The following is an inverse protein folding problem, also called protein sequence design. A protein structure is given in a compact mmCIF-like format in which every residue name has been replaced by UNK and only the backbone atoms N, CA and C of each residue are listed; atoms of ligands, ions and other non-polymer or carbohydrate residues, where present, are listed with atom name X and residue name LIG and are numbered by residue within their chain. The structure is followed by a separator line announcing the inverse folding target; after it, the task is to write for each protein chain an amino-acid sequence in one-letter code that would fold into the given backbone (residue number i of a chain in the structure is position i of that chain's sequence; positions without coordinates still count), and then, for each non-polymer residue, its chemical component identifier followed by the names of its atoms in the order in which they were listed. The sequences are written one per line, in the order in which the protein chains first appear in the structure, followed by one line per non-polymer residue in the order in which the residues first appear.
data_IF_358679817043
#
_entry.id   IF_358679817043
#
_cell.length_a   1.000
_cell.length_b   1.000
_cell.length_c   1.000
_cell.angle_alpha   90.00
_cell.angle_beta   90.00
_cell.angle_gamma   90.00
#
_symmetry.space_group_name_H-M   'P 1'
#
loop_
_entity.id
_entity.type
_entity.pdbx_description
1 polymer ?
#
# COMPACT_ATOMS: atom_id res chain seq x y z
N UNK A 1 9.62 6.17 -6.65
CA UNK A 1 8.41 5.96 -6.38
C UNK A 1 8.96 4.51 -5.47
N UNK A 2 9.73 2.76 -5.97
CA UNK A 2 9.63 1.87 -5.30
C UNK A 2 10.65 1.82 -4.37
N UNK A 3 11.49 2.80 -4.10
CA UNK A 3 12.49 3.33 -3.21
C UNK A 3 12.18 3.72 -1.72
N UNK A 4 11.08 4.86 -2.40
CA UNK A 4 10.56 5.30 -1.20
C UNK A 4 10.09 4.11 -0.17
N UNK A 5 8.77 3.94 -0.95
CA UNK A 5 7.99 2.46 -0.48
C UNK A 5 9.23 1.74 0.52
N UNK A 6 10.13 1.49 -0.51
CA UNK A 6 10.89 0.42 0.76
C UNK A 6 11.59 1.31 1.84
N UNK A 7 11.42 2.38 1.82
CA UNK A 7 12.33 3.63 3.27
C UNK A 7 10.96 3.50 3.86
N UNK A 8 9.87 3.92 3.38
CA UNK A 8 8.78 4.08 4.70
C UNK A 8 7.66 2.98 5.09
N UNK A 9 7.79 1.95 4.37
CA UNK A 9 7.25 0.67 4.54
C UNK A 9 8.14 -0.36 5.70
N UNK A 10 9.67 0.19 4.64
CA UNK A 10 10.47 -1.03 5.05
C UNK A 10 10.70 -2.54 3.77
N UNK A 11 11.00 -3.53 4.66
CA UNK A 11 10.54 -4.70 3.28
C UNK A 11 9.20 -4.90 3.10
N UNK A 12 8.54 -4.49 1.99
CA UNK A 12 7.33 -5.00 1.66
C UNK A 12 6.94 -6.64 2.10
N UNK A 13 6.33 -7.13 2.97
CA UNK A 13 6.48 -8.85 2.24
C UNK A 13 5.93 -9.15 1.04
N UNK A 14 6.21 -10.32 0.43
CA UNK A 14 5.48 -10.91 -0.63
C UNK A 14 3.78 -10.69 -0.62
N UNK A 15 3.42 -11.08 0.56
CA UNK A 15 2.26 -11.16 0.68
C UNK A 15 2.05 -9.46 0.03
N UNK A 16 1.93 -8.25 0.62
CA UNK A 16 1.43 -7.23 0.63
C UNK A 16 1.69 -6.82 -0.84
N UNK A 17 2.79 -7.06 -1.48
CA UNK A 17 3.39 -7.31 -3.33
C UNK A 17 2.45 -7.98 -3.98
N UNK A 18 1.83 -9.02 -3.48
CA UNK A 18 0.80 -9.75 -4.24
C UNK A 18 -0.34 -8.83 -4.18
N UNK A 19 -1.03 -8.59 -2.60
CA UNK A 19 -2.39 -7.99 -2.65
C UNK A 19 -2.17 -6.73 -3.39
N UNK A 20 -1.11 -5.79 -3.19
CA UNK A 20 -1.19 -4.36 -4.30
C UNK A 20 -1.30 -4.82 -5.90
N UNK A 21 -0.39 -5.62 -6.39
CA UNK A 21 -0.83 -6.50 -7.81
C UNK A 21 -2.05 -6.63 -8.33
N UNK A 22 -2.98 -7.52 -6.92
CA UNK A 22 -4.22 -7.87 -7.57
C UNK A 22 -5.30 -6.34 -7.42
N UNK A 23 -4.46 -5.37 -7.08
CA UNK A 23 -5.53 -4.24 -6.96
C UNK A 23 -5.94 -3.54 -8.60
N UNK A 24 -6.90 -2.83 -8.45
CA UNK A 24 -7.37 -2.36 -9.59
C UNK A 24 -6.67 -1.07 -10.23
N UNK A 25 -6.39 -0.42 -11.05
CA UNK A 25 -5.64 0.66 -11.17
C UNK A 25 -6.51 2.28 -10.64
N UNK A 26 -7.55 2.19 -10.50
CA UNK A 26 -8.41 3.36 -9.62
C UNK A 26 -7.61 3.17 -8.31
N UNK A 27 -7.49 2.07 -7.93
CA UNK A 27 -6.96 1.67 -6.93
C UNK A 27 -5.87 2.14 -6.50
N UNK A 28 -4.78 1.45 -7.09
CA UNK A 28 -3.44 1.60 -6.85
C UNK A 28 -3.20 3.33 -7.35
N UNK A 29 -3.95 4.03 -7.67
CA UNK A 29 -3.64 5.40 -8.21
C UNK A 29 -4.30 6.26 -6.56
N UNK A 30 -5.44 5.93 -5.91
CA UNK A 30 -5.65 6.17 -4.68
C UNK A 30 -4.72 5.85 -3.53
N UNK A 31 -3.72 4.57 -3.50
CA UNK A 31 -3.24 3.88 -2.86
C UNK A 31 -1.39 5.37 -3.06
N UNK A 32 -1.15 5.52 -3.95
CA UNK A 32 0.03 6.22 -4.04
C UNK A 32 -0.39 7.64 -3.75
N UNK A 33 -1.47 8.41 -3.36
CA UNK A 33 -1.72 9.38 -2.97
C UNK A 33 -1.79 9.47 -1.62
N UNK A 34 -2.31 8.20 -0.93
CA UNK A 34 -2.71 7.54 0.77
C UNK A 34 -1.13 7.77 0.97
N UNK A 35 -0.36 6.39 0.25
CA UNK A 35 0.95 6.70 0.24
C UNK A 35 1.73 7.45 0.68
N UNK A 36 1.97 8.81 0.30
CA UNK A 36 2.44 10.15 0.67
C UNK A 36 1.99 10.36 2.21
N UNK A 37 1.24 10.40 2.38
CA UNK A 37 0.47 10.30 4.05
C UNK A 37 1.00 9.06 5.14
N UNK A 38 1.27 7.68 4.79
CA UNK A 38 1.49 6.95 5.22
C UNK A 38 2.55 6.98 6.43
N UNK A 39 2.71 6.88 7.62
CA UNK A 39 3.64 7.17 8.24
C UNK A 39 4.48 5.96 8.89
N UNK A 40 3.45 5.04 8.78
CA UNK A 40 4.16 3.95 9.37
C UNK A 40 3.66 2.60 8.40
N UNK A 41 4.59 1.28 8.51
CA UNK A 41 3.73 0.06 7.65
C UNK A 41 2.55 -0.52 7.99
N UNK A 42 2.29 -0.28 9.25
CA UNK A 42 1.03 -0.20 9.60
C UNK A 42 -0.62 0.38 9.19
N UNK A 43 0.21 1.61 8.33
CA UNK A 43 -1.23 2.18 7.60
C UNK A 43 -1.27 2.01 6.31
N UNK A 44 -0.42 1.00 5.44
CA UNK A 44 -1.03 0.02 4.10
C UNK A 44 -1.95 -1.19 4.82
N UNK A 45 -1.47 -1.58 5.64
CA UNK A 45 -2.83 -2.86 6.36
C UNK A 45 -3.64 -2.41 6.68
N UNK A 46 -4.28 -0.88 7.04
CA UNK A 46 -5.22 -0.37 7.88
C UNK A 46 -5.90 0.06 6.34
N UNK A 47 -4.96 0.74 5.49
CA UNK A 47 -5.64 0.96 3.69
C UNK A 47 -6.39 -0.17 3.14
N UNK A 48 -5.43 -1.32 3.47
CA UNK A 48 -5.83 -2.14 3.06
C UNK A 48 -7.26 -3.53 3.73
N UNK A 49 -7.31 -3.12 5.14
CA UNK A 49 -8.61 -3.31 5.22
C UNK A 49 -9.43 -2.59 5.15
N UNK A 50 -9.47 -1.35 5.25
CA UNK A 50 -10.76 -0.40 4.77
C UNK A 50 -11.47 -0.34 3.11
N UNK A 51 -10.05 -1.08 2.22
CA UNK A 51 -10.72 -1.05 0.88
C UNK A 51 -10.92 -2.92 0.53
N UNK A 52 -10.37 -3.44 1.22
CA UNK A 52 -11.00 -5.09 0.73
C UNK A 52 -12.08 -5.85 1.64
N UNK A 53 -12.59 -4.61 2.29
CA UNK A 53 -14.04 -4.97 3.13
C UNK A 53 -15.46 -4.51 2.86
N UNK A 54 -15.37 -4.03 1.21
CA UNK A 54 -16.09 -2.91 0.12
C UNK A 54 -16.44 -3.41 -0.65
#
# INVERSE_FOLDING_TARGET
MQRQLARRLGVLSKEDEQRIRSLSVTMLDRLADDLLDFAEPADLQRWFTRYTTQ
#
